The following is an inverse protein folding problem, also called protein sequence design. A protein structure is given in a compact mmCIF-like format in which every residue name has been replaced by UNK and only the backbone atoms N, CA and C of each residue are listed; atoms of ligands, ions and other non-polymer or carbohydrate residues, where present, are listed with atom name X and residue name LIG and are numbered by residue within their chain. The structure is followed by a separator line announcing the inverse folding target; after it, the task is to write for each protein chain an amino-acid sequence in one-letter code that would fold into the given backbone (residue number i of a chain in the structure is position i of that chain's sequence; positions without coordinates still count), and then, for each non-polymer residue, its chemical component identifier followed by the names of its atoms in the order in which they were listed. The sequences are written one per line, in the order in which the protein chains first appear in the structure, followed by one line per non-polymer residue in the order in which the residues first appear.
data_IF_846403597742
#
_entry.id   IF_846403597742
#
_cell.length_a   1.000
_cell.length_b   1.000
_cell.length_c   1.000
_cell.angle_alpha   90.00
_cell.angle_beta   90.00
_cell.angle_gamma   90.00
#
_symmetry.space_group_name_H-M   'P 1'
#
loop_
_entity.id
_entity.type
_entity.pdbx_description
1 polymer ?
#
# COMPACT_ATOMS: atom_id res chain seq x y z
N UNK A 1 -8.65 -7.39 1.53
CA UNK A 1 -7.02 -7.12 1.38
C UNK A 1 -6.39 -8.71 2.31
N UNK A 2 -6.74 -8.78 3.63
CA UNK A 2 -5.87 -10.50 3.68
C UNK A 2 -5.91 -11.49 3.34
N UNK A 3 -7.72 -11.72 3.12
CA UNK A 3 -8.29 -12.96 2.21
C UNK A 3 -8.09 -13.15 1.18
N UNK A 4 -8.08 -11.78 0.42
CA UNK A 4 -7.51 -11.40 -1.13
C UNK A 4 -6.33 -12.29 -1.14
N UNK A 5 -4.78 -11.90 -0.45
CA UNK A 5 -3.65 -12.54 0.04
C UNK A 5 -3.85 -13.60 -0.15
N UNK A 6 -4.77 -13.99 0.86
CA UNK A 6 -5.04 -16.05 0.85
C UNK A 6 -5.46 -16.78 0.18
N UNK A 7 -6.05 -15.71 -1.07
CA UNK A 7 -7.04 -16.14 -1.87
C UNK A 7 -6.26 -16.23 -3.33
N UNK A 8 -5.31 -15.75 -3.08
CA UNK A 8 -4.24 -15.23 -4.81
C UNK A 8 -5.01 -14.11 -5.52
N UNK A 9 -5.48 -13.99 -5.10
CA UNK A 9 -6.62 -12.58 -5.84
C UNK A 9 -5.35 -11.36 -5.63
N UNK A 10 -5.59 -10.47 -6.63
CA UNK A 10 -4.74 -8.74 -6.96
C UNK A 10 -5.59 -8.52 -5.56
N UNK A 11 -4.13 -7.58 -5.07
CA UNK A 11 -4.44 -6.59 -3.97
C UNK A 11 -4.60 -5.31 -4.34
N UNK A 12 -5.45 -4.59 -4.01
CA UNK A 12 -5.71 -3.27 -3.73
C UNK A 12 -4.83 -2.14 -3.30
N UNK A 13 -3.37 -2.75 -3.17
CA UNK A 13 -2.56 -1.85 -2.84
C UNK A 13 -1.96 -0.23 -3.58
N UNK A 14 -2.21 -0.44 -4.57
CA UNK A 14 -2.19 0.98 -5.40
C UNK A 14 -3.22 1.47 -5.35
N UNK A 15 -4.54 1.13 -5.04
CA UNK A 15 -5.41 1.55 -5.07
C UNK A 15 -5.91 2.31 -3.46
N UNK A 16 -5.33 2.25 -2.58
CA UNK A 16 -5.34 2.30 -0.85
C UNK A 16 -4.00 2.72 -0.70
N UNK A 17 -2.99 2.18 -0.72
CA UNK A 17 -1.74 2.03 -0.28
C UNK A 17 -1.05 3.66 -1.40
N UNK A 18 -1.17 3.25 -2.27
CA UNK A 18 -0.65 4.58 -3.31
C UNK A 18 -1.47 5.89 -3.28
N UNK A 19 -2.76 5.35 -3.12
CA UNK A 19 -3.44 6.88 -3.14
C UNK A 19 -3.58 7.80 -1.50
N UNK A 20 -2.78 6.66 -0.76
CA UNK A 20 -2.68 7.14 0.61
C UNK A 20 -0.92 7.61 0.32
N UNK A 21 -0.47 7.61 -0.20
CA UNK A 21 1.02 7.61 -0.65
C UNK A 21 1.17 9.12 -1.30
N UNK A 22 0.39 9.15 -2.34
CA UNK A 22 0.35 9.97 -3.33
C UNK A 22 -0.25 11.36 -2.81
N UNK A 23 -1.22 11.34 -1.57
CA UNK A 23 -1.98 12.03 -0.54
C UNK A 23 -0.59 12.51 -0.08
N UNK A 24 -0.35 11.94 1.20
CA UNK A 24 0.74 12.38 1.74
C UNK A 24 1.75 13.32 1.28
N UNK A 25 2.17 12.87 -0.19
CA UNK A 25 2.84 13.53 -1.06
C UNK A 25 2.81 14.96 -1.17
N UNK A 26 1.67 15.10 -1.80
CA UNK A 26 0.84 15.92 -2.22
C UNK A 26 0.58 17.23 -0.48
N UNK A 27 0.24 16.96 0.76
CA UNK A 27 0.17 17.30 1.60
C UNK A 27 1.84 18.01 1.91
N UNK A 28 2.45 17.39 1.79
CA UNK A 28 4.11 17.02 2.54
C UNK A 28 4.10 16.26 3.76
N UNK A 29 3.44 15.42 3.75
CA UNK A 29 3.35 14.95 5.46
C UNK A 29 3.65 13.44 4.74
N UNK A 30 5.53 13.04 5.72
CA UNK A 30 6.16 12.26 5.70
C UNK A 30 5.39 11.04 6.23
N UNK A 31 4.91 10.07 5.73
CA UNK A 31 4.55 8.42 5.67
C UNK A 31 5.13 7.48 5.96
N UNK A 32 6.56 7.53 6.15
CA UNK A 32 7.64 6.40 6.40
C UNK A 32 7.06 4.72 6.66
N UNK A 33 6.21 4.47 7.57
CA UNK A 33 6.08 3.52 7.88
C UNK A 33 4.49 2.79 6.59
N UNK A 34 4.06 3.74 6.35
CA UNK A 34 3.15 3.83 5.14
C UNK A 34 3.90 3.40 4.34
N UNK A 35 4.91 4.14 3.75
CA UNK A 35 6.08 3.68 2.22
C UNK A 35 6.75 2.30 2.62
N UNK A 36 6.70 1.84 3.74
CA UNK A 36 8.01 0.56 3.79
C UNK A 36 6.60 -0.65 3.76
N UNK A 37 5.54 -0.20 4.55
CA UNK A 37 4.13 -1.46 4.71
C UNK A 37 3.99 -1.50 3.25
N UNK A 38 3.66 -0.55 1.98
CA UNK A 38 3.35 -0.54 0.62
C UNK A 38 4.54 -1.83 0.28
N UNK A 39 5.67 -1.08 0.19
CA UNK A 39 6.53 -2.28 -0.52
C UNK A 39 6.33 -3.36 -0.05
N UNK A 40 6.53 -3.50 1.25
CA UNK A 40 7.08 -5.53 1.85
C UNK A 40 5.73 -5.37 1.61
N UNK A 41 4.58 -5.67 1.31
CA UNK A 41 3.31 -6.32 0.60
C UNK A 41 3.24 -6.74 -1.26
N UNK A 42 3.67 -5.18 -1.38
CA UNK A 42 4.35 -5.88 -3.17
C UNK A 42 5.37 -6.76 -3.56
N UNK A 43 6.24 -7.13 -2.24
CA UNK A 43 7.13 -8.04 -2.51
C UNK A 43 6.58 -9.62 -2.40
N UNK A 44 5.19 -9.63 -1.64
CA UNK A 44 4.45 -11.16 -1.14
C UNK A 44 3.54 -11.38 -1.99
N UNK A 45 2.97 -10.27 -2.85
CA UNK A 45 2.26 -10.40 -3.44
C UNK A 45 2.17 -10.92 -4.82
#
# INVERSE_FOLDING_TARGET
MLLDAEAGRPLELDAIGGALLRAAERHGIPAPVAARVVDEVHLFA
#
